data_IF_981295261925
#
_entry.id   IF_981295261925
#
_cell.length_a   1.000
_cell.length_b   1.000
_cell.length_c   1.000
_cell.angle_alpha   90.00
_cell.angle_beta   90.00
_cell.angle_gamma   90.00
#
_symmetry.space_group_name_H-M   'P 1'
#
loop_
_entity.id
_entity.type
_entity.pdbx_description
1 polymer ?
#
# COMPACT_ATOMS: atom_id res chain seq x y z
N UNK A 1 -10.98 7.23 15.51
CA UNK A 1 -9.46 7.02 15.24
C UNK A 1 -9.11 7.91 14.47
N UNK A 2 -8.81 9.02 14.18
CA UNK A 2 -7.58 9.93 13.43
C UNK A 2 -6.42 10.27 14.14
N UNK A 3 -5.35 10.13 13.47
CA UNK A 3 -3.91 10.29 14.01
C UNK A 3 -3.37 11.70 14.33
N UNK A 4 -3.16 11.83 15.74
CA UNK A 4 -2.59 13.24 16.07
C UNK A 4 -1.83 13.69 14.73
N UNK A 5 -2.49 15.03 14.51
CA UNK A 5 -1.70 15.94 13.47
C UNK A 5 -0.25 16.17 13.98
N UNK A 6 -0.26 16.69 15.43
CA UNK A 6 1.07 16.99 16.19
C UNK A 6 1.89 15.55 16.49
N UNK A 7 1.54 14.95 16.29
CA UNK A 7 2.27 13.11 16.06
C UNK A 7 1.43 12.29 15.78
N UNK A 8 1.68 12.58 14.38
CA UNK A 8 1.34 11.26 13.51
C UNK A 8 1.35 10.12 13.27
N UNK A 9 2.27 9.30 14.42
CA UNK A 9 3.08 8.12 14.20
C UNK A 9 3.92 7.86 13.43
N UNK A 10 5.17 6.99 13.46
CA UNK A 10 6.19 7.14 12.65
C UNK A 10 6.84 5.79 12.52
N UNK A 11 6.39 4.70 13.13
CA UNK A 11 7.27 3.14 13.86
C UNK A 11 6.23 2.40 12.95
N UNK A 12 6.08 1.94 11.36
CA UNK A 12 5.23 1.43 11.01
C UNK A 12 6.26 0.07 10.68
N UNK A 13 6.39 -0.91 11.28
CA UNK A 13 7.18 -1.91 10.97
C UNK A 13 6.14 -3.54 9.70
N UNK A 14 6.99 -4.01 9.12
CA UNK A 14 6.62 -5.07 8.59
C UNK A 14 7.80 -6.32 9.46
N UNK A 15 7.02 -7.06 9.93
CA UNK A 15 7.26 -7.91 10.83
C UNK A 15 7.14 -9.14 11.14
N UNK A 16 7.61 -10.08 11.90
CA UNK A 16 7.23 -11.64 11.90
C UNK A 16 6.10 -11.83 12.91
N UNK A 17 5.61 -12.79 13.62
CA UNK A 17 4.71 -12.84 14.72
C UNK A 17 2.95 -12.19 14.32
N UNK A 18 2.29 -12.62 15.14
CA UNK A 18 1.08 -12.15 15.23
C UNK A 18 0.32 -10.87 16.01
N UNK A 19 1.40 -10.06 16.39
CA UNK A 19 1.09 -8.63 17.26
C UNK A 19 1.08 -7.42 16.12
N UNK A 20 -0.10 -6.79 16.64
CA UNK A 20 0.17 -5.54 15.73
C UNK A 20 -0.93 -4.18 16.69
N UNK A 21 0.19 -3.34 16.63
CA UNK A 21 -0.36 -1.91 17.35
C UNK A 21 0.18 -0.95 16.03
N UNK A 22 -0.47 -1.32 14.94
CA UNK A 22 -0.48 -0.40 13.54
C UNK A 22 1.10 -0.70 12.64
N UNK A 23 1.62 -2.21 13.07
CA UNK A 23 2.62 -2.93 12.18
C UNK A 23 2.22 -3.35 11.37
N UNK A 24 2.87 -4.10 10.12
CA UNK A 24 1.99 -5.17 8.99
C UNK A 24 2.94 -6.74 9.53
N UNK A 25 2.13 -7.10 9.97
CA UNK A 25 2.56 -8.74 10.29
C UNK A 25 2.19 -9.48 9.18
N UNK A 26 3.55 -10.16 9.14
CA UNK A 26 3.43 -12.10 8.41
C UNK A 26 3.88 -12.91 9.01
N UNK A 27 3.64 -13.97 8.51
CA UNK A 27 4.42 -15.48 9.44
C UNK A 27 5.73 -15.20 9.24
N UNK A 28 6.33 -15.87 9.92
CA UNK A 28 7.85 -15.84 10.55
C UNK A 28 8.54 -16.30 9.05
N UNK A 29 8.04 -17.41 8.74
CA UNK A 29 8.59 -17.95 7.68
C UNK A 29 8.38 -17.05 6.55
N UNK A 30 7.49 -15.78 5.98
CA UNK A 30 7.33 -15.18 5.09
C UNK A 30 8.33 -14.12 5.21
N UNK A 31 8.02 -13.51 6.74
CA UNK A 31 8.88 -12.25 6.55
C UNK A 31 11.04 -12.79 6.64
N UNK A 32 10.94 -13.98 6.79
CA UNK A 32 12.22 -14.23 6.53
C UNK A 32 12.45 -14.21 5.10
N UNK A 33 11.50 -14.56 3.65
CA UNK A 33 11.87 -14.47 2.71
C UNK A 33 11.94 -13.22 2.29
N UNK A 34 10.98 -11.74 2.86
CA UNK A 34 10.74 -10.39 2.41
C UNK A 34 12.27 -9.98 2.67
N UNK A 35 12.76 -10.26 4.16
CA UNK A 35 14.27 -9.85 4.95
C UNK A 35 15.07 -9.99 4.23
N UNK A 36 15.40 -11.39 3.60
CA UNK A 36 16.50 -11.65 2.64
C UNK A 36 16.53 -11.26 1.45
N UNK A 37 15.26 -10.90 0.92
CA UNK A 37 15.26 -10.41 -0.95
C UNK A 37 15.28 -9.29 -0.66
N UNK A 38 14.98 -8.19 0.56
CA UNK A 38 15.53 -6.82 0.97
C UNK A 38 16.60 -6.62 1.15
N UNK A 39 17.41 -7.56 1.71
CA UNK A 39 18.86 -7.35 2.26
C UNK A 39 19.77 -7.58 1.23
N UNK A 40 19.34 -8.15 0.28
CA UNK A 40 20.06 -8.36 -1.10
C UNK A 40 20.25 -7.80 -2.18
N UNK A 41 18.60 -6.93 -1.87
CA UNK A 41 18.21 -5.34 -2.90
C UNK A 41 19.53 -4.67 -2.04
N UNK A 42 19.59 -4.01 -1.16
CA UNK A 42 20.30 -3.49 -0.52
C UNK A 42 21.66 -3.35 -0.41
N UNK A 43 21.92 -4.41 -0.66
CA UNK A 43 23.36 -4.94 -0.78
C UNK A 43 23.98 -4.50 -2.03
N UNK A 44 22.91 -4.39 -2.98
CA UNK A 44 23.18 -4.41 -4.76
C UNK A 44 23.21 -3.05 -4.63
N UNK A 45 22.41 -1.84 -3.78
CA UNK A 45 22.72 -0.75 -3.93
C UNK A 45 21.51 0.00 -4.08
N UNK A 46 20.50 -0.82 -3.83
CA UNK A 46 18.70 -0.34 -3.83
C UNK A 46 18.66 0.61 -2.42
N UNK A 47 19.18 1.55 -2.14
CA UNK A 47 19.32 2.45 -0.87
C UNK A 47 18.00 2.50 -0.81
N UNK A 48 16.47 2.57 -1.17
CA UNK A 48 15.40 2.86 -1.01
C UNK A 48 14.32 1.60 -1.46
N UNK A 49 13.94 0.70 -0.85
CA UNK A 49 12.99 -0.64 -1.18
C UNK A 49 11.49 0.32 -1.27
N UNK A 50 10.60 0.38 -1.78
CA UNK A 50 9.44 1.12 -1.54
C UNK A 50 8.45 0.19 -1.72
N UNK A 51 7.62 0.48 -0.51
CA UNK A 51 6.76 -0.52 -0.17
C UNK A 51 5.15 0.12 -0.17
N UNK A 52 4.47 -0.29 -0.85
CA UNK A 52 2.98 0.24 -1.51
C UNK A 52 2.18 -1.09 -1.15
N UNK A 53 1.07 -0.36 -0.19
CA UNK A 53 0.17 -1.03 0.14
C UNK A 53 -1.26 -0.70 -0.06
N UNK A 54 -2.11 -1.87 -1.00
CA UNK A 54 -3.19 -1.00 -1.99
C UNK A 54 -4.65 -1.92 -1.04
N UNK A 55 -5.59 -1.52 -1.06
CA UNK A 55 -6.78 -2.35 -0.01
C UNK A 55 -7.07 -3.85 -0.36
N UNK A 56 -7.28 -3.94 -1.51
CA UNK A 56 -7.49 -5.19 -2.29
C UNK A 56 -6.96 -5.31 -3.62
N UNK A 57 -6.23 -6.67 -3.91
CA UNK A 57 -6.35 -6.89 -4.80
C UNK A 57 -7.21 -6.95 -5.93
N UNK A 58 -6.57 -5.27 -6.80
CA UNK A 58 -7.97 -5.17 -7.89
C UNK A 58 -8.50 -6.24 -9.07
N UNK A 59 -7.65 -7.29 -8.96
CA UNK A 59 -7.74 -8.33 -10.56
C UNK A 59 -8.79 -9.55 -9.52
N UNK A 60 -9.17 -9.55 -8.06
CA UNK A 60 -9.72 -10.72 -7.85
C UNK A 60 -11.03 -10.08 -7.70
N UNK A 61 -12.08 -10.36 -8.08
CA UNK A 61 -13.87 -10.34 -8.62
C UNK A 61 -14.21 -9.80 -6.97
N UNK A 62 -13.26 -11.36 -5.76
CA UNK A 62 -14.06 -11.19 -4.72
C UNK A 62 -13.97 -10.02 -3.90
N UNK A 63 -12.19 -9.62 -4.06
CA UNK A 63 -12.35 -8.42 -3.33
C UNK A 63 -12.91 -7.00 -3.98
N UNK A 64 -12.84 -7.16 -5.13
CA UNK A 64 -13.47 -5.67 -5.99
C UNK A 64 -15.12 -5.55 -4.90
N UNK A 65 -15.63 -6.74 -5.15
CA UNK A 65 -16.83 -7.01 -4.54
C UNK A 65 -16.73 -6.61 -2.97
N UNK A 66 -15.81 -7.13 -2.35
CA UNK A 66 -15.76 -6.58 -0.71
C UNK A 66 -15.55 -5.54 -0.82
N UNK A 67 -14.71 -4.96 -1.41
CA UNK A 67 -14.13 -3.04 -1.47
C UNK A 67 -15.80 -2.77 -1.61
N UNK A 68 -16.54 -2.52 -2.74
CA UNK A 68 -17.62 -2.13 -3.30
C UNK A 68 -18.85 -1.86 -2.04
N UNK A 69 -19.03 -2.79 -1.77
CA UNK A 69 -20.04 -3.35 -0.45
C UNK A 69 -19.05 -2.91 0.63
N UNK A 70 -17.97 -2.30 1.29
CA UNK A 70 -17.58 -1.82 2.04
C UNK A 70 -17.96 -0.36 2.06
N UNK A 71 -17.58 -0.11 0.65
CA UNK A 71 -17.58 1.68 1.08
C UNK A 71 -18.40 2.18 0.12
N UNK A 72 -19.75 1.60 0.32
CA UNK A 72 -20.96 1.93 -0.65
C UNK A 72 -21.46 3.36 0.10
N UNK A 73 -21.91 3.23 1.07
CA UNK A 73 -21.83 5.08 1.84
C UNK A 73 -21.27 5.85 2.29
N UNK A 74 -19.65 5.52 1.65
CA UNK A 74 -18.12 6.61 1.08
C UNK A 74 -18.37 7.13 -0.28
N UNK A 75 -18.90 8.19 -0.65
CA UNK A 75 -18.44 8.19 -2.23
C UNK A 75 -16.83 8.98 -2.12
N UNK A 76 -16.47 9.57 -0.71
CA UNK A 76 -15.24 9.90 -0.56
C UNK A 76 -14.13 9.08 -1.21
N UNK A 77 -14.26 8.28 -0.27
CA UNK A 77 -13.18 6.60 -0.17
C UNK A 77 -13.86 6.21 -1.40
N UNK A 78 -14.61 6.02 -2.13
CA UNK A 78 -15.26 5.10 -3.24
C UNK A 78 -14.30 6.39 -4.84
N UNK A 79 -14.33 7.57 -4.43
CA UNK A 79 -13.42 8.12 -5.23
C UNK A 79 -11.95 7.94 -5.40
N UNK A 80 -11.90 8.35 -4.10
CA UNK A 80 -10.34 7.84 -3.47
C UNK A 80 -9.47 6.43 -4.36
N UNK A 81 -10.35 5.29 -3.91
CA UNK A 81 -9.98 3.82 -4.72
C UNK A 81 -9.60 4.30 -6.15
N UNK A 82 -10.60 4.96 -7.40
CA UNK A 82 -10.05 4.84 -8.43
C UNK A 82 -9.00 5.32 -8.99
N UNK A 83 -8.14 6.39 -8.10
CA UNK A 83 -6.81 6.49 -8.10
C UNK A 83 -5.72 5.95 -8.03
N UNK A 84 -6.03 5.15 -6.71
CA UNK A 84 -5.25 3.71 -6.20
C UNK A 84 -5.59 2.60 -7.56
N UNK A 85 -6.31 2.23 -7.92
CA UNK A 85 -6.64 1.36 -8.75
C UNK A 85 -6.01 1.43 -10.04
N UNK A 86 -5.62 2.80 -10.62
CA UNK A 86 -5.02 3.76 -11.80
C UNK A 86 -3.43 2.98 -11.32
N UNK A 87 -2.86 3.45 -10.19
CA UNK A 87 -1.60 3.20 -10.36
C UNK A 87 -1.18 1.33 -10.21
N UNK A 88 -2.07 1.11 -9.27
CA UNK A 88 -1.98 -0.26 -9.14
C UNK A 88 -2.34 -1.28 -10.74
N UNK A 89 -2.88 -0.83 -11.21
CA UNK A 89 -3.20 -1.39 -12.89
C UNK A 89 -1.98 -1.13 -13.62
N UNK A 90 -1.43 0.22 -14.06
CA UNK A 90 -0.26 0.60 -14.37
C UNK A 90 1.66 -0.03 -13.90
N UNK A 91 1.36 -0.28 -12.41
CA UNK A 91 2.41 -1.41 -11.74
C UNK A 91 2.40 -2.83 -12.05
N UNK A 92 1.27 -2.99 -12.46
CA UNK A 92 0.53 -4.74 -12.89
C UNK A 92 1.49 -4.55 -14.31
N UNK A 93 0.94 -3.68 -14.95
CA UNK A 93 1.57 -4.16 -16.22
C UNK A 93 2.57 -3.44 -16.75
N UNK A 94 3.52 -2.53 -16.07
CA UNK A 94 4.88 -2.40 -16.49
C UNK A 94 5.80 -3.01 -15.43
N UNK A 95 5.66 -3.00 -14.38
CA UNK A 95 6.65 -3.30 -13.27
C UNK A 95 7.86 -1.98 -12.86
N UNK A 96 6.62 -1.02 -13.80
CA UNK A 96 7.32 0.11 -13.19
C UNK A 96 6.11 1.32 -12.16
N UNK A 97 6.96 1.82 -11.22
CA UNK A 97 6.24 2.55 -10.49
C UNK A 97 6.05 3.92 -11.40
N UNK A 98 4.82 4.41 -11.77
CA UNK A 98 3.80 5.58 -12.11
C UNK A 98 4.73 6.74 -11.29
N UNK A 99 4.86 7.93 -11.79
CA UNK A 99 4.72 9.12 -11.12
C UNK A 99 3.80 9.55 -10.44
N UNK A 100 3.55 9.62 -9.33
CA UNK A 100 2.02 9.63 -8.43
C UNK A 100 2.60 11.07 -7.55
N UNK A 101 1.13 11.97 -7.75
CA UNK A 101 1.51 13.08 -7.47
C UNK A 101 -0.09 12.98 -6.24
N UNK A 102 -0.06 14.18 -5.44
CA UNK A 102 -1.13 14.69 -4.66
C UNK A 102 -1.58 15.65 -5.07
N UNK A 103 -3.27 15.86 -5.36
CA UNK A 103 -3.89 16.70 -5.67
C UNK A 103 -3.93 17.65 -4.37
N UNK A 104 -4.52 19.11 -4.51
CA UNK A 104 -4.69 20.09 -3.44
C UNK A 104 -5.72 19.51 -2.76
N UNK A 105 -6.48 18.06 -3.03
CA UNK A 105 -7.38 17.69 -1.84
C UNK A 105 -7.36 16.39 -1.57
N UNK A 106 -5.92 16.20 -1.68
CA UNK A 106 -5.39 14.86 -1.04
C UNK A 106 -6.03 13.89 -1.87
N UNK A 107 -6.50 13.72 -3.28
CA UNK A 107 -6.53 12.77 -4.07
C UNK A 107 -4.81 12.09 -4.80
N UNK A 108 -5.17 10.93 -4.95
CA UNK A 108 -3.44 9.88 -5.92
C UNK A 108 -4.11 10.62 -7.29
N UNK A 109 -3.17 11.19 -8.27
CA UNK A 109 -2.99 10.96 -9.55
C UNK A 109 -1.79 10.29 -9.78
N UNK A 110 -1.77 9.90 -10.92
CA UNK A 110 -0.39 9.64 -12.08
C UNK A 110 -0.63 10.82 -12.97
N UNK A 111 1.19 10.99 -13.02
CA UNK A 111 1.68 12.54 -13.25
C UNK A 111 2.59 11.94 -15.00
N UNK A 112 1.95 12.15 -15.70
CA UNK A 112 2.20 11.29 -17.29
C UNK A 112 3.53 12.40 -17.61
#
# INVERSE_FOLDING_TARGET
>A
MLSDQLSPGGHIYIHGSCVTVGCIPLRDEQIEEVYLIASAAKASGQDHIPVHIFPVDFNNRKSLTYLYKTTEQDPVLQRFEVGLKEAYDYFNQTKELPLIGITGKGEYSIMN
#
